data_IF_101638950605
#
_entry.id   IF_101638950605
#
_cell.length_a   1.000
_cell.length_b   1.000
_cell.length_c   1.000
_cell.angle_alpha   90.00
_cell.angle_beta   90.00
_cell.angle_gamma   90.00
#
_symmetry.space_group_name_H-M   'P 1'
#
loop_
_entity.id
_entity.type
_entity.pdbx_description
1 polymer ?
#
# COMPACT_ATOMS: atom_id res chain seq x y z
N UNK A 1 -4.68 9.55 -12.92
CA UNK A 1 -4.38 8.38 -14.34
C UNK A 1 -2.33 8.15 -14.26
N UNK A 2 -2.17 7.34 -14.71
CA UNK A 2 -1.12 7.12 -14.61
C UNK A 2 0.11 8.38 -14.98
N UNK A 3 1.11 8.43 -14.46
CA UNK A 3 2.55 9.57 -15.01
C UNK A 3 3.79 8.79 -14.92
N UNK A 4 4.52 9.12 -15.51
CA UNK A 4 5.91 8.51 -16.23
C UNK A 4 7.14 9.59 -15.53
N UNK A 5 8.33 9.25 -15.05
CA UNK A 5 8.86 9.95 -14.04
C UNK A 5 10.66 9.26 -15.01
N UNK A 6 11.20 10.70 -15.06
CA UNK A 6 12.62 10.20 -15.85
C UNK A 6 13.41 10.26 -15.17
N UNK A 7 14.68 9.36 -14.81
CA UNK A 7 16.10 10.15 -13.90
C UNK A 7 16.77 9.20 -14.55
N UNK A 8 17.82 10.04 -15.23
CA UNK A 8 19.28 8.82 -15.57
C UNK A 8 19.18 7.87 -16.93
N UNK A 9 17.95 8.33 -17.99
CA UNK A 9 17.31 6.74 -18.60
C UNK A 9 16.34 6.14 -18.50
N UNK A 10 15.91 6.09 -16.62
CA UNK A 10 15.67 5.16 -15.96
C UNK A 10 13.56 5.60 -15.83
N UNK A 11 12.51 5.06 -16.38
CA UNK A 11 11.31 5.78 -16.59
C UNK A 11 10.78 4.99 -15.21
N UNK A 12 10.29 5.71 -14.32
CA UNK A 12 9.23 5.37 -13.38
C UNK A 12 7.92 5.41 -13.83
N UNK A 13 7.33 4.52 -13.20
CA UNK A 13 5.60 4.66 -13.67
C UNK A 13 4.95 5.08 -12.01
N UNK A 14 4.20 6.09 -12.18
CA UNK A 14 3.80 6.17 -10.97
C UNK A 14 2.24 6.75 -10.62
N UNK A 15 1.48 6.70 -9.71
CA UNK A 15 0.07 7.52 -10.04
C UNK A 15 0.46 8.84 -8.41
N UNK A 16 -0.14 9.94 -8.76
CA UNK A 16 -0.31 10.81 -7.56
C UNK A 16 -1.43 11.64 -7.72
N UNK A 17 -2.22 11.53 -6.59
CA UNK A 17 -3.16 12.09 -6.12
C UNK A 17 -3.10 12.82 -5.20
N UNK A 18 -3.49 14.05 -5.22
CA UNK A 18 -3.54 15.24 -4.32
C UNK A 18 -4.77 15.41 -3.46
N UNK A 19 -4.90 15.31 -1.87
CA UNK A 19 -5.72 16.34 -1.32
C UNK A 19 -6.27 16.81 -2.41
N UNK A 20 -7.40 17.00 -1.80
CA UNK A 20 -8.96 17.74 -2.51
C UNK A 20 -9.28 19.15 -1.43
N UNK A 21 -9.91 18.16 -0.28
CA UNK A 21 -10.54 18.83 0.43
C UNK A 21 -9.81 19.72 2.04
N UNK A 22 -8.85 19.07 2.12
CA UNK A 22 -7.86 18.91 3.58
C UNK A 22 -6.83 20.01 2.99
N UNK A 23 -6.31 20.15 1.98
CA UNK A 23 -5.19 20.64 1.84
C UNK A 23 -3.83 20.16 2.76
N UNK A 24 -4.04 18.63 2.97
CA UNK A 24 -2.92 17.85 3.75
C UNK A 24 -1.24 18.11 3.41
N UNK A 25 -0.93 18.30 4.27
CA UNK A 25 0.68 18.36 4.04
C UNK A 25 1.08 16.90 4.58
N UNK A 26 0.78 15.81 4.45
CA UNK A 26 0.58 14.61 4.86
C UNK A 26 1.04 14.00 3.05
N UNK A 27 1.64 13.06 3.12
CA UNK A 27 1.62 11.86 2.15
C UNK A 27 1.74 10.59 2.11
N UNK A 28 0.97 9.33 1.57
CA UNK A 28 1.27 8.27 1.80
C UNK A 28 2.02 7.68 0.56
N UNK A 29 3.11 7.10 0.57
CA UNK A 29 3.49 6.25 -0.17
C UNK A 29 3.37 5.14 -0.59
N UNK A 30 2.63 4.27 -1.51
CA UNK A 30 2.66 3.00 -1.23
C UNK A 30 3.73 1.91 -2.33
N UNK A 31 3.84 1.13 -2.11
CA UNK A 31 4.85 0.43 -3.25
C UNK A 31 4.03 -1.02 -3.34
N UNK A 32 4.05 -1.17 -4.81
CA UNK A 32 3.20 -2.00 -5.54
C UNK A 32 4.07 -3.71 -5.08
N UNK A 33 3.51 -4.17 -4.86
CA UNK A 33 3.24 -6.42 -4.50
C UNK A 33 4.23 -6.60 -5.63
N UNK A 34 4.60 -8.15 -5.30
CA UNK A 34 5.58 -8.71 -6.47
C UNK A 34 4.08 -9.17 -7.37
N UNK A 35 4.38 -9.30 -8.90
CA UNK A 35 3.37 -9.92 -9.75
C UNK A 35 3.67 -11.24 -10.02
N UNK A 36 2.30 -12.19 -10.05
CA UNK A 36 2.81 -13.53 -10.55
C UNK A 36 3.52 -13.61 -11.88
N UNK A 37 4.07 -14.49 -12.24
CA UNK A 37 4.49 -14.80 -13.64
C UNK A 37 3.62 -14.59 -14.49
N UNK A 38 3.35 -13.75 -16.38
CA UNK A 38 2.56 -13.50 -16.83
C UNK A 38 1.19 -12.53 -16.86
N UNK A 39 1.55 -11.98 -15.03
CA UNK A 39 0.45 -10.55 -14.96
C UNK A 39 1.05 -9.37 -15.17
N UNK A 40 0.59 -8.57 -15.44
CA UNK A 40 0.93 -6.94 -15.31
C UNK A 40 1.06 -6.68 -13.76
N UNK A 41 2.77 -6.00 -13.50
CA UNK A 41 2.66 -5.41 -12.32
C UNK A 41 0.86 -4.46 -12.19
N UNK A 42 0.65 -4.18 -11.04
CA UNK A 42 -0.33 -3.50 -10.52
C UNK A 42 0.03 -2.18 -9.08
N UNK A 43 -0.83 -1.49 -8.97
CA UNK A 43 -0.73 -0.72 -7.88
C UNK A 43 -1.32 -1.09 -6.93
N UNK A 44 -0.41 -0.95 -5.81
CA UNK A 44 -0.84 -2.11 -4.51
C UNK A 44 -2.39 -0.50 -3.39
N UNK A 45 -3.06 -1.15 -2.70
CA UNK A 45 -3.30 0.16 -1.80
C UNK A 45 -4.78 0.92 -2.79
N UNK A 46 -4.46 1.08 -4.03
CA UNK A 46 -5.62 2.24 -4.49
C UNK A 46 -7.01 2.27 -3.79
N UNK A 47 -7.37 1.33 -3.87
CA UNK A 47 -8.87 0.76 -3.33
C UNK A 47 -8.82 1.09 -2.23
N UNK A 48 -7.90 0.52 -1.06
CA UNK A 48 -7.54 1.07 0.61
C UNK A 48 -7.87 2.51 0.78
N UNK A 49 -7.14 3.15 0.11
CA UNK A 49 -6.87 4.73 -0.11
C UNK A 49 -8.08 5.37 -0.49
N UNK A 50 -8.88 4.82 -1.20
CA UNK A 50 -9.77 5.57 -2.09
C UNK A 50 -10.50 7.06 -1.35
N UNK A 51 -10.81 6.28 -0.30
CA UNK A 51 -12.16 7.24 0.61
C UNK A 51 -11.07 8.53 1.74
N UNK A 52 -10.23 8.27 1.63
CA UNK A 52 -8.88 9.06 2.00
C UNK A 52 -8.20 10.27 1.45
N UNK A 53 -9.15 11.33 1.69
CA UNK A 53 -8.42 13.06 1.34
C UNK A 53 -6.79 13.56 1.92
N UNK A 54 -5.73 12.46 1.40
CA UNK A 54 -4.67 12.99 1.84
C UNK A 54 -4.00 12.72 0.87
N UNK A 55 -2.61 13.25 0.35
CA UNK A 55 -1.93 13.31 -0.98
C UNK A 55 -1.35 11.76 -0.99
N UNK A 56 -1.04 10.90 -2.46
CA UNK A 56 -1.13 9.63 -2.08
C UNK A 56 -0.01 9.68 -3.02
N UNK A 57 1.00 9.15 -3.13
CA UNK A 57 1.96 8.49 -4.27
C UNK A 57 2.05 6.92 -4.51
N UNK A 58 1.65 6.18 -5.63
CA UNK A 58 1.42 5.21 -5.69
C UNK A 58 3.00 4.84 -6.95
N UNK A 59 4.08 4.25 -6.64
CA UNK A 59 5.08 3.55 -7.15
C UNK A 59 5.14 2.35 -8.00
N UNK A 60 4.89 1.84 -9.22
CA UNK A 60 4.95 0.91 -9.50
C UNK A 60 6.48 0.06 -9.69
N UNK A 61 6.67 -0.78 -9.25
CA UNK A 61 7.85 -1.41 -10.20
C UNK A 61 7.44 -2.58 -11.01
N UNK A 62 7.50 -2.10 -12.50
CA UNK A 62 7.30 -2.47 -13.46
C UNK A 62 8.57 -2.94 -14.55
N UNK A 63 9.61 -3.30 -13.71
CA UNK A 63 10.82 -3.52 -14.41
C UNK A 63 11.17 -4.89 -14.43
N UNK A 64 11.35 -5.32 -16.00
CA UNK A 64 11.48 -6.52 -16.39
C UNK A 64 9.90 -7.02 -15.84
N UNK A 65 9.36 -8.27 -16.11
CA UNK A 65 8.06 -9.01 -15.93
C UNK A 65 7.93 -9.32 -14.65
N UNK A 66 8.77 -9.08 -13.41
CA UNK A 66 8.08 -9.47 -12.22
C UNK A 66 8.48 -8.02 -11.39
N UNK A 67 9.15 -7.27 -12.01
CA UNK A 67 9.87 -6.20 -10.86
C UNK A 67 11.37 -6.20 -10.41
N UNK A 68 12.11 -5.24 -9.75
CA UNK A 68 13.13 -5.27 -9.85
C UNK A 68 13.70 -4.96 -8.37
N UNK A 69 12.87 -5.23 -6.90
CA UNK A 69 12.64 -4.52 -6.00
C UNK A 69 12.82 -3.30 -5.82
N UNK A 70 12.54 -2.29 -6.93
CA UNK A 70 12.89 -1.02 -6.83
C UNK A 70 14.43 -0.67 -6.82
N UNK A 71 14.91 -1.37 -6.39
CA UNK A 71 16.82 -1.55 -6.54
C UNK A 71 17.42 -1.24 -8.00
N UNK A 72 16.93 -2.26 -8.97
CA UNK A 72 17.60 -2.55 -10.02
C UNK A 72 18.71 -3.30 -9.77
N UNK A 73 19.69 -3.10 -10.96
CA UNK A 73 21.17 -4.30 -11.29
C UNK A 73 22.07 -3.48 -10.42
N UNK A 74 23.18 -4.30 -9.89
CA UNK A 74 23.74 -4.31 -8.84
C UNK A 74 24.74 -4.55 -9.93
N UNK A 75 26.13 -3.43 -9.70
CA UNK A 75 26.33 -2.20 -8.56
C UNK A 75 25.23 -1.18 -8.49
N UNK A 76 24.65 -0.75 -9.73
CA UNK A 76 24.52 0.74 -10.13
C UNK A 76 23.06 1.13 -9.18
N UNK A 77 22.35 0.03 -9.00
CA UNK A 77 20.84 -0.28 -8.23
C UNK A 77 20.45 1.41 -8.53
N UNK A 78 20.35 1.65 -10.24
CA UNK A 78 19.44 2.40 -10.97
C UNK A 78 18.33 3.13 -10.79
N UNK A 79 17.52 1.71 -10.35
CA UNK A 79 16.09 1.70 -9.95
C UNK A 79 15.74 2.57 -8.85
N UNK A 80 16.78 2.41 -7.62
CA UNK A 80 16.61 2.98 -6.63
C UNK A 80 16.72 4.54 -6.76
N UNK A 81 17.55 4.88 -7.39
CA UNK A 81 18.44 6.34 -7.52
C UNK A 81 17.03 6.65 -8.28
N UNK A 82 16.37 6.57 -8.94
CA UNK A 82 15.22 6.96 -9.73
C UNK A 82 13.96 7.20 -9.00
N UNK A 83 13.51 5.51 -8.62
CA UNK A 83 13.04 6.33 -7.46
C UNK A 83 12.79 7.13 -5.98
N UNK A 84 14.18 6.95 -5.97
CA UNK A 84 14.28 8.33 -4.70
C UNK A 84 14.33 9.30 -5.26
N UNK A 85 15.13 10.01 -6.56
CA UNK A 85 14.49 11.12 -7.26
C UNK A 85 12.99 11.43 -7.47
N UNK A 86 12.44 10.63 -7.36
CA UNK A 86 10.80 10.88 -8.06
C UNK A 86 10.40 11.51 -6.63
N UNK A 87 10.53 10.43 -5.03
CA UNK A 87 10.23 10.36 -3.79
C UNK A 87 10.29 11.94 -3.83
N UNK A 88 11.83 12.86 -3.63
CA UNK A 88 12.56 13.41 -3.12
C UNK A 88 11.45 15.26 -4.31
N UNK A 89 11.40 14.65 -5.22
CA UNK A 89 10.91 15.46 -6.48
C UNK A 89 9.28 15.98 -6.01
N UNK A 90 8.37 14.79 -5.57
CA UNK A 90 7.51 14.79 -5.13
C UNK A 90 7.49 15.56 -3.59
N UNK A 91 7.94 15.16 -2.66
CA UNK A 91 8.00 16.02 -1.73
C UNK A 91 8.69 17.85 -1.79
N UNK A 92 9.37 17.88 -2.79
CA UNK A 92 9.88 18.95 -2.95
C UNK A 92 8.74 20.03 -4.04
N UNK A 93 7.96 19.39 -4.71
CA UNK A 93 6.91 20.03 -5.54
C UNK A 93 5.70 20.20 -4.68
N UNK A 94 5.48 19.63 -4.43
CA UNK A 94 4.46 19.84 -2.74
C UNK A 94 4.36 20.48 -1.87
N UNK A 95 5.77 20.60 -1.22
CA UNK A 95 6.05 20.96 0.14
C UNK A 95 5.55 20.20 1.35
N UNK A 96 5.85 18.85 1.44
CA UNK A 96 5.83 18.20 2.32
C UNK A 96 6.91 17.67 2.90
N UNK A 97 7.16 17.96 4.37
CA UNK A 97 8.37 17.49 4.61
C UNK A 97 8.37 16.24 5.54
N UNK A 98 9.51 15.64 5.65
CA UNK A 98 9.74 13.75 5.55
C UNK A 98 8.89 13.48 6.92
N UNK A 99 8.78 14.03 7.76
CA UNK A 99 8.14 13.57 8.60
C UNK A 99 6.83 13.30 8.70
N UNK A 100 6.46 13.84 7.65
CA UNK A 100 4.99 14.16 7.43
C UNK A 100 4.64 12.66 6.19
N UNK A 101 5.28 12.57 6.24
CA UNK A 101 5.12 11.10 4.94
C UNK A 101 5.16 9.83 5.70
N UNK A 102 4.18 8.82 5.02
CA UNK A 102 4.12 7.56 5.38
C UNK A 102 3.90 6.18 4.46
N UNK A 103 5.38 5.72 4.41
CA UNK A 103 5.67 4.60 3.35
C UNK A 103 5.06 3.51 3.93
N UNK A 104 4.22 2.62 2.71
CA UNK A 104 3.14 1.74 2.92
C UNK A 104 3.47 0.66 1.83
N UNK A 105 3.37 -1.01 2.26
CA UNK A 105 3.86 -2.14 1.12
C UNK A 105 3.33 -3.34 1.88
N UNK A 106 3.28 -4.34 1.24
CA UNK A 106 3.33 -5.49 1.60
C UNK A 106 4.26 -6.35 0.70
N UNK A 107 4.77 -7.33 1.08
CA UNK A 107 5.75 -8.55 1.15
C UNK A 107 7.07 -7.53 0.37
N UNK A 108 7.06 -7.56 -1.35
CA UNK A 108 8.18 -6.51 -1.90
C UNK A 108 8.21 -5.18 -1.45
N UNK A 109 6.77 -5.05 -1.70
CA UNK A 109 6.45 -3.31 -1.24
C UNK A 109 6.90 -3.08 0.06
N UNK A 110 6.14 -4.29 1.25
CA UNK A 110 6.91 -3.81 2.30
C UNK A 110 8.23 -3.55 2.41
N UNK A 111 8.93 -4.42 1.91
CA UNK A 111 10.20 -4.06 2.29
C UNK A 111 10.94 -2.88 1.33
N UNK A 112 10.57 -2.63 0.07
CA UNK A 112 10.29 -1.02 -0.51
C UNK A 112 9.84 -0.06 0.27
N UNK A 113 8.89 -0.06 1.35
CA UNK A 113 8.21 1.30 2.04
C UNK A 113 9.35 0.86 3.24
N UNK A 114 9.78 -0.23 4.13
CA UNK A 114 10.70 -0.28 5.12
C UNK A 114 12.07 1.03 4.56
N UNK A 115 12.82 0.27 3.10
CA UNK A 115 13.93 0.79 2.79
C UNK A 115 13.68 2.56 2.52
N UNK A 116 12.77 3.11 1.79
CA UNK A 116 12.77 4.25 1.03
C UNK A 116 12.27 4.87 2.81
N UNK A 117 11.57 4.54 3.48
CA UNK A 117 11.64 5.54 5.06
C UNK A 117 12.78 5.37 5.26
N UNK A 118 13.24 4.47 5.79
CA UNK A 118 14.75 4.20 6.25
C UNK A 118 15.89 5.12 5.55
N UNK A 119 15.86 4.95 4.14
CA UNK A 119 17.04 5.77 3.77
C UNK A 119 16.78 7.27 3.46
N UNK A 120 15.58 7.47 3.06
CA UNK A 120 15.18 8.61 3.18
C UNK A 120 14.65 9.65 4.10
N UNK A 121 14.57 8.89 5.50
CA UNK A 121 14.09 9.36 6.69
C UNK A 121 13.54 9.87 7.10
N UNK A 122 12.22 9.44 6.19
CA UNK A 122 10.44 9.74 6.68
C UNK A 122 9.65 9.30 7.94
N UNK A 123 8.74 10.34 7.57
CA UNK A 123 8.02 9.49 9.25
C UNK A 123 7.78 8.58 10.03
N UNK A 124 7.56 7.51 9.01
CA UNK A 124 6.44 6.54 9.54
C UNK A 124 6.84 5.17 8.28
N UNK A 125 6.75 3.91 8.59
CA UNK A 125 6.50 2.78 7.73
C UNK A 125 5.60 2.25 8.42
N UNK A 126 4.32 1.55 7.60
CA UNK A 126 3.31 0.72 8.10
C UNK A 126 3.45 -0.23 7.18
N UNK A 127 3.94 -1.57 7.12
CA UNK A 127 4.18 -2.79 6.50
C UNK A 127 3.84 -4.00 6.88
N UNK A 128 3.58 -4.62 6.12
CA UNK A 128 2.92 -6.24 5.81
C UNK A 128 3.45 -6.88 5.72
N UNK A 129 4.21 -7.90 6.10
CA UNK A 129 4.83 -9.07 5.67
C UNK A 129 6.30 -8.88 5.00
N UNK A 130 7.19 -8.15 5.20
CA UNK A 130 7.90 -7.63 4.53
C UNK A 130 9.18 -8.51 4.73
N UNK A 131 9.66 -8.52 3.16
CA UNK A 131 10.67 -9.99 2.59
C UNK A 131 12.06 -9.29 3.06
N UNK A 132 12.31 -9.04 4.20
CA UNK A 132 13.96 -8.45 4.60
C UNK A 132 14.83 -9.08 3.91
N UNK A 133 15.06 -10.15 4.08
CA UNK A 133 16.40 -10.93 3.37
C UNK A 133 16.19 -10.93 1.87
N UNK A 134 16.49 -10.23 0.95
CA UNK A 134 15.82 -10.37 -0.50
C UNK A 134 16.69 -11.65 -1.00
N UNK A 135 17.63 -12.02 -1.52
CA UNK A 135 17.94 -13.11 -1.63
C UNK A 135 18.06 -14.37 -1.18
N UNK A 136 17.58 -14.47 0.18
CA UNK A 136 17.15 -15.34 0.52
C UNK A 136 15.70 -15.91 0.31
N UNK A 137 14.85 -14.86 0.50
CA UNK A 137 13.50 -14.91 -0.05
C UNK A 137 13.11 -15.67 -1.33
N UNK A 138 14.13 -14.69 -2.55
CA UNK A 138 13.53 -15.39 -3.80
C UNK A 138 14.46 -16.41 -4.15
N UNK A 139 15.75 -16.97 -3.31
CA UNK A 139 15.73 -18.52 -3.87
C UNK A 139 14.46 -18.84 -3.17
N UNK A 140 14.29 -18.87 -1.93
CA UNK A 140 12.89 -19.79 -1.26
C UNK A 140 11.67 -19.90 -2.36
N UNK A 141 11.50 -18.27 -2.65
CA UNK A 141 10.59 -18.29 -3.70
C UNK A 141 10.48 -18.71 -5.37
N UNK A 142 11.91 -18.97 -5.25
CA UNK A 142 12.39 -19.88 -6.85
C UNK A 142 11.79 -18.97 -7.90
N UNK A 143 11.96 -17.33 -7.30
CA UNK A 143 12.64 -16.60 -8.57
C UNK A 143 13.79 -16.21 -8.92
N UNK A 144 14.45 -17.28 -9.12
CA UNK A 144 15.91 -16.75 -9.98
C UNK A 144 16.05 -15.92 -10.78
N UNK A 145 15.16 -15.47 -11.73
CA UNK A 145 15.43 -14.50 -12.58
C UNK A 145 15.28 -13.22 -12.17
N UNK A 146 14.30 -13.41 -11.23
CA UNK A 146 15.16 -11.67 -10.24
C UNK A 146 16.06 -11.41 -9.85
N UNK A 147 16.11 -12.95 -8.87
CA UNK A 147 17.61 -12.65 -8.29
C UNK A 147 18.71 -12.58 -9.08
N UNK A 148 18.70 -13.34 -10.16
CA UNK A 148 20.25 -12.74 -11.10
C UNK A 148 20.24 -11.43 -11.71
N UNK A 149 19.06 -10.96 -11.64
CA UNK A 149 19.00 -9.44 -12.37
C UNK A 149 19.62 -8.76 -11.28
N UNK A 150 18.90 -8.64 -10.15
CA UNK A 150 19.54 -7.54 -9.03
C UNK A 150 20.98 -7.61 -8.47
N UNK A 151 20.81 -9.01 -8.65
CA UNK A 151 22.10 -9.58 -8.24
C UNK A 151 23.56 -8.97 -9.32
N UNK A 152 23.40 -8.53 -10.33
CA UNK A 152 24.04 -8.36 -11.08
C UNK A 152 24.94 -9.71 -11.95
N UNK A 153 23.82 -10.53 -11.89
CA UNK A 153 24.41 -11.95 -11.71
C UNK A 153 25.31 -12.60 -11.56
N UNK A 154 25.82 -12.21 -10.13
CA UNK A 154 26.56 -13.01 -9.29
C UNK A 154 26.30 -13.51 -8.26
N UNK A 155 26.37 -14.69 -7.59
CA UNK A 155 25.47 -15.19 -6.20
C UNK A 155 26.62 -14.93 -5.17
N UNK A 156 27.62 -14.20 -5.42
CA UNK A 156 28.75 -13.75 -4.15
C UNK A 156 27.60 -12.37 -3.62
N UNK A 157 27.24 -11.56 -4.42
CA UNK A 157 26.29 -10.59 -3.93
C UNK A 157 25.03 -10.97 -3.31
N UNK A 158 24.67 -12.57 -2.91
CA UNK A 158 23.59 -12.60 -2.25
C UNK A 158 23.67 -11.58 -0.81
N UNK A 159 25.00 -12.16 -0.23
CA UNK A 159 24.97 -11.24 0.85
C UNK A 159 24.74 -9.59 1.45
N UNK A 160 25.51 -9.12 -0.08
CA UNK A 160 24.89 -7.81 0.19
C UNK A 160 23.68 -7.22 -0.50
N UNK A 161 22.73 -8.01 -1.04
CA UNK A 161 21.38 -8.20 -1.04
C UNK A 161 20.28 -8.12 0.30
N UNK A 162 20.98 -9.02 0.88
CA UNK A 162 20.24 -9.49 2.66
C UNK A 162 20.64 -8.50 3.46
N UNK A 163 21.84 -7.68 3.43
CA UNK A 163 21.91 -6.79 4.15
C UNK A 163 21.96 -5.21 3.86
N UNK A 164 21.31 -5.21 2.14
CA UNK A 164 20.98 -3.87 2.20
C UNK A 164 20.36 -2.62 3.08
N UNK A 165 18.68 -2.94 3.49
CA UNK A 165 18.16 -2.75 4.49
C UNK A 165 19.01 -2.61 5.82
N UNK A 166 19.58 -3.44 6.44
CA UNK A 166 20.55 -2.98 8.15
C UNK A 166 21.63 -1.84 7.54
N UNK A 167 22.37 -2.27 6.38
CA UNK A 167 23.25 -1.25 6.12
C UNK A 167 22.36 0.21 5.66
N UNK A 168 21.47 0.30 5.17
CA UNK A 168 20.72 1.68 5.07
C UNK A 168 20.36 2.17 6.73
N UNK A 169 19.61 1.23 7.32
CA UNK A 169 19.86 1.84 8.86
C UNK A 169 20.85 2.11 9.58
N UNK A 170 21.97 1.20 9.99
CA UNK A 170 23.26 1.61 10.10
C UNK A 170 23.78 3.02 10.03
N UNK A 171 23.63 2.89 8.54
CA UNK A 171 24.28 4.74 7.57
C UNK A 171 23.19 5.44 8.46
N UNK A 172 22.53 5.36 8.07
CA UNK A 172 21.13 6.23 8.71
C UNK A 172 21.38 6.98 10.53
N UNK A 173 21.56 5.79 11.35
CA UNK A 173 21.72 6.03 12.65
C UNK A 173 23.39 6.17 12.88
N UNK A 174 24.54 6.47 11.99
CA UNK A 174 25.50 7.07 12.39
C UNK A 174 25.32 8.52 11.74
N UNK A 175 24.77 8.97 10.79
CA UNK A 175 24.79 10.31 10.92
C UNK A 175 24.14 10.80 11.67
N UNK A 176 23.63 10.51 12.89
CA UNK A 176 22.28 11.03 13.80
C UNK A 176 21.18 11.62 13.02
N UNK A 177 20.70 10.62 11.97
CA UNK A 177 19.05 11.21 11.25
C UNK A 177 18.10 10.88 11.86
N UNK A 178 17.06 11.19 11.22
CA UNK A 178 15.55 10.88 11.81
C UNK A 178 15.17 9.09 11.42
N UNK A 179 15.25 8.17 11.96
CA UNK A 179 14.74 6.89 12.19
C UNK A 179 13.45 6.45 11.76
N UNK A 180 12.32 6.26 10.66
CA UNK A 180 11.14 6.22 10.94
C UNK A 180 10.47 5.43 12.11
N UNK A 181 8.98 5.98 12.71
CA UNK A 181 8.62 5.31 13.03
C UNK A 181 8.03 3.87 12.48
N UNK A 182 8.69 2.49 12.85
CA UNK A 182 8.35 1.58 11.96
C UNK A 182 6.95 0.70 12.72
N UNK A 183 6.08 0.36 11.94
CA UNK A 183 5.01 -0.71 12.47
C UNK A 183 4.65 -1.72 10.83
N UNK A 184 5.72 -3.23 11.98
CA UNK A 184 5.36 -4.48 11.08
C UNK A 184 3.76 -5.36 11.56
N UNK A 185 3.34 -5.26 10.27
CA UNK A 185 2.10 -6.94 10.87
C UNK A 185 2.66 -7.63 9.96
N UNK A 186 2.60 -9.19 11.05
CA UNK A 186 2.75 -10.63 10.71
C UNK A 186 1.85 -11.25 11.39
N UNK A 187 1.88 -12.55 10.63
CA UNK A 187 1.07 -13.72 11.11
C UNK A 187 1.89 -14.73 11.75
N UNK A 188 1.94 -14.39 13.14
CA UNK A 188 3.55 -14.71 13.75
C UNK A 188 3.72 -16.44 13.70
N UNK A 189 2.82 -17.06 12.89
CA UNK A 189 2.95 -18.98 12.86
C UNK A 189 3.56 -19.05 11.09
N UNK A 190 3.46 -17.85 10.65
CA UNK A 190 3.99 -17.86 9.04
C UNK A 190 5.38 -18.06 8.96
N UNK A 191 6.44 -18.25 7.70
CA UNK A 191 7.53 -18.28 6.73
C UNK A 191 7.92 -16.75 6.88
N UNK A 192 7.04 -15.60 6.82
CA UNK A 192 7.86 -14.42 6.27
C UNK A 192 7.93 -13.62 8.16
N UNK A 193 7.30 -14.14 9.50
CA UNK A 193 8.21 -13.59 10.57
C UNK A 193 9.25 -14.52 10.88
N UNK A 194 8.80 -15.95 10.69
CA UNK A 194 10.39 -16.62 10.94
C UNK A 194 11.22 -16.47 10.88
N UNK A 195 11.42 -16.18 9.43
CA UNK A 195 12.43 -16.50 8.57
C UNK A 195 13.07 -14.92 8.48
N UNK A 196 12.10 -14.15 8.31
CA UNK A 196 12.41 -12.94 7.80
C UNK A 196 12.31 -11.80 8.97
N UNK A 197 11.08 -11.52 9.17
CA UNK A 197 11.08 -10.21 10.32
C UNK A 197 11.61 -10.18 11.62
N UNK A 198 11.60 -11.37 12.83
CA UNK A 198 11.68 -11.49 13.97
C UNK A 198 13.50 -11.73 14.10
N UNK A 199 13.99 -12.41 12.95
CA UNK A 199 15.62 -12.01 12.64
C UNK A 199 16.00 -10.26 12.86
N UNK A 200 15.11 -9.76 11.35
CA UNK A 200 15.06 -7.80 11.75
C UNK A 200 14.60 -7.57 12.76
N UNK A 201 13.88 -7.76 13.80
CA UNK A 201 13.60 -7.34 14.92
C UNK A 201 14.67 -7.85 16.46
N UNK A 202 15.15 -8.68 16.25
CA UNK A 202 16.69 -9.34 17.64
C UNK A 202 17.37 -7.77 16.55
N UNK A 203 17.71 -8.00 15.44
CA UNK A 203 18.90 -6.93 14.39
C UNK A 203 18.58 -5.57 14.95
N UNK A 204 17.29 -5.07 14.85
CA UNK A 204 17.15 -3.34 15.27
C UNK A 204 17.36 -3.34 16.79
N UNK A 205 16.93 -4.31 17.49
CA UNK A 205 16.82 -4.10 18.85
C UNK A 205 18.73 -3.79 19.38
N UNK A 206 19.53 -5.08 18.89
CA UNK A 206 21.01 -4.72 19.11
C UNK A 206 21.72 -3.38 18.41
N UNK A 207 20.78 -2.92 17.42
CA UNK A 207 21.12 -1.16 17.04
C UNK A 207 20.43 -0.67 17.39
N UNK A 208 19.45 -0.20 18.83
CA UNK A 208 18.70 0.46 19.76
C UNK A 208 17.99 1.07 18.95
N UNK A 209 16.73 0.31 17.96
CA UNK A 209 15.68 1.23 16.82
C UNK A 209 14.61 0.07 17.43
N UNK A 210 13.76 1.13 17.37
CA UNK A 210 12.33 0.85 18.36
C UNK A 210 11.79 0.33 16.97
N UNK A 211 10.73 -1.06 17.00
CA UNK A 211 10.06 -1.40 16.14
C UNK A 211 8.64 -1.96 16.28
N UNK A 212 7.46 -1.05 16.52
CA UNK A 212 6.34 -1.84 16.42
C UNK A 212 5.89 -2.99 15.61
N UNK A 213 4.95 -3.64 16.35
CA UNK A 213 4.89 -5.11 16.01
C UNK A 213 3.00 -5.10 15.70
N UNK A 214 2.59 -6.01 15.42
CA UNK A 214 1.12 -6.23 14.72
C UNK A 214 1.06 -7.79 14.80
N UNK A 215 0.69 -8.52 15.57
CA UNK A 215 0.82 -9.74 15.17
C UNK A 215 -0.01 -10.73 15.65
N UNK A 216 -0.69 -11.38 14.50
CA UNK A 216 -1.35 -12.12 14.31
C UNK A 216 -2.00 -13.62 14.24
N UNK A 217 -2.45 -14.28 14.61
CA UNK A 217 -2.54 -15.83 14.42
C UNK A 217 -3.01 -16.43 13.26
N UNK A 218 -1.99 -16.27 12.19
CA UNK A 218 -2.68 -16.90 10.94
C UNK A 218 -0.90 -17.24 10.74
N UNK A 219 -0.91 -18.06 9.32
CA UNK A 219 0.55 -18.68 8.75
C UNK A 219 0.55 -18.82 7.32
N UNK A 220 -0.28 -18.40 6.74
CA UNK A 220 -0.69 -18.36 5.45
C UNK A 220 -0.03 -17.25 4.56
N UNK A 221 0.46 -16.81 3.90
CA UNK A 221 0.58 -15.26 3.31
C UNK A 221 -0.56 -14.24 2.62
N UNK A 222 -1.16 -15.59 2.24
CA UNK A 222 -3.19 -15.39 2.05
C UNK A 222 -3.58 -14.48 2.30
N UNK A 223 -3.20 -14.57 4.07
CA UNK A 223 -4.73 -14.42 4.73
C UNK A 223 -3.88 -13.05 5.54
N UNK A 224 -2.86 -11.91 5.20
CA UNK A 224 -2.74 -10.92 5.16
C UNK A 224 -3.76 -10.12 4.50
N UNK A 225 -4.45 -10.34 3.78
CA UNK A 225 -5.56 -9.27 3.13
C UNK A 225 -6.29 -9.43 3.99
N UNK A 226 -6.64 -9.90 4.95
CA UNK A 226 -7.61 -9.92 5.85
C UNK A 226 -7.15 -9.13 6.86
N UNK A 227 -6.28 -8.95 7.36
CA UNK A 227 -6.02 -8.10 8.64
C UNK A 227 -5.31 -6.76 8.19
N UNK A 228 -4.05 -6.73 7.40
CA UNK A 228 -3.43 -5.42 7.06
C UNK A 228 -4.19 -4.31 6.49
N UNK A 229 -5.27 -4.34 5.62
CA UNK A 229 -5.94 -3.69 5.11
C UNK A 229 -6.43 -2.61 6.47
N UNK A 230 -7.15 -3.35 7.08
CA UNK A 230 -7.82 -2.65 8.33
C UNK A 230 -7.04 -1.95 9.11
N UNK A 231 -5.42 -2.75 9.57
CA UNK A 231 -4.68 -2.19 10.21
C UNK A 231 -4.14 -0.61 9.27
N UNK A 232 -3.90 -0.75 8.13
CA UNK A 232 -3.71 0.41 7.67
C UNK A 232 -4.17 1.64 7.61
N UNK A 233 -5.55 1.47 7.66
CA UNK A 233 -7.08 2.19 7.54
C UNK A 233 -6.46 3.22 9.39
N UNK A 234 -6.45 2.47 10.55
CA UNK A 234 -6.67 2.47 11.82
C UNK A 234 -5.01 3.44 11.89
N UNK A 235 -4.33 2.68 11.40
CA UNK A 235 -3.07 3.90 11.74
C UNK A 235 -2.77 4.73 10.76
N UNK A 236 -3.46 5.09 9.66
CA UNK A 236 -3.17 6.32 8.98
C UNK A 236 -4.34 7.25 10.20
N UNK A 237 -5.29 7.02 10.69
CA UNK A 237 -6.20 7.99 11.30
C UNK A 237 -5.58 8.09 12.67
N UNK A 238 -4.82 7.17 13.58
CA UNK A 238 -4.12 7.26 14.42
C UNK A 238 -2.86 7.82 14.74
N UNK A 239 -2.03 8.27 13.74
CA UNK A 239 -1.11 9.24 13.45
C UNK A 239 -1.39 10.28 12.95
N UNK A 240 -1.94 10.41 11.49
CA UNK A 240 -2.73 11.69 10.88
C UNK A 240 -3.94 11.92 11.39
N UNK A 241 -4.02 12.33 12.86
CA UNK A 241 -5.54 12.62 13.85
C UNK A 241 -5.89 13.78 13.44
N UNK A 242 -5.64 14.60 12.35
CA UNK A 242 -6.78 15.74 12.08
C UNK A 242 -7.18 14.86 11.02
N UNK A 243 -6.93 14.13 10.01
CA UNK A 243 -7.92 13.31 9.04
C UNK A 243 -9.58 13.10 9.92
N UNK A 244 -9.55 12.87 10.97
CA UNK A 244 -10.30 12.25 12.15
C UNK A 244 -11.37 13.49 12.12
N UNK A 245 -11.62 14.85 11.91
CA UNK A 245 -11.94 15.85 12.01
C UNK A 245 -12.50 16.11 10.26
N UNK A 246 -12.08 15.47 9.16
CA UNK A 246 -12.83 15.71 7.86
C UNK A 246 -13.28 14.33 6.98
N UNK A 247 -13.65 14.75 6.17
CA UNK A 247 -14.42 13.38 5.36
C UNK A 247 -13.82 12.92 4.74
N UNK A 248 -13.94 11.24 5.24
CA UNK A 248 -13.37 10.25 4.75
C UNK A 248 -14.56 8.66 4.87
N UNK A 249 -14.32 8.02 3.72
CA UNK A 249 -14.96 6.66 3.74
C UNK A 249 -14.00 5.63 4.26
N UNK A 250 -14.45 5.05 5.52
CA UNK A 250 -13.31 3.82 6.22
C UNK A 250 -12.88 2.93 4.87
N UNK A 251 -14.51 2.27 4.98
CA UNK A 251 -14.75 1.05 4.23
C UNK A 251 -15.84 1.22 3.86
N UNK A 252 -16.14 -0.05 2.88
CA UNK A 252 -17.81 -0.52 2.47
C UNK A 252 -17.64 -1.82 2.88
N UNK A 253 -18.97 -2.30 3.64
CA UNK A 253 -19.11 -3.68 3.90
C UNK A 253 -20.55 -3.80 3.37
N UNK A 254 -20.43 -4.94 2.91
CA UNK A 254 -21.34 -5.33 1.56
C UNK A 254 -21.88 -6.62 2.10
N UNK A 255 -23.25 -7.18 2.66
CA UNK A 255 -23.27 -8.75 2.81
C UNK A 255 -24.69 -8.85 1.57
N UNK A 256 -24.27 -10.01 0.95
CA UNK A 256 -24.86 -10.71 0.06
C UNK A 256 -25.67 -12.05 0.91
N UNK A 257 -26.81 -11.91 0.37
CA UNK A 257 -27.85 -13.04 0.58
C UNK A 257 -28.57 -13.41 -0.88
N UNK A 258 -28.25 -14.48 -1.18
CA UNK A 258 -28.52 -14.76 -2.74
C UNK A 258 -28.51 -13.36 -3.77
N UNK A 259 -29.26 -12.87 -4.28
CA UNK A 259 -29.48 -11.74 -5.26
C UNK A 259 -29.79 -10.22 -4.24
N UNK A 260 -29.83 -10.20 -3.08
CA UNK A 260 -29.80 -8.99 -2.24
C UNK A 260 -28.74 -8.55 -1.94
N UNK A 261 -28.38 -7.25 -1.91
CA UNK A 261 -27.00 -6.65 -1.50
C UNK A 261 -27.50 -5.84 -0.25
N UNK A 262 -27.07 -5.49 1.01
CA UNK A 262 -26.80 -4.81 1.75
C UNK A 262 -25.40 -4.18 1.89
N UNK A 263 -25.40 -2.94 1.53
CA UNK A 263 -24.04 -2.23 1.33
C UNK A 263 -24.53 -0.93 2.97
N UNK A 264 -23.37 -0.40 3.37
CA UNK A 264 -23.45 0.15 4.37
C UNK A 264 -21.60 1.02 4.42
N UNK A 265 -21.73 2.12 4.11
CA UNK A 265 -20.41 3.26 4.00
C UNK A 265 -20.16 3.12 5.34
N UNK A 266 -19.21 3.07 5.95
CA UNK A 266 -18.01 3.61 7.66
C UNK A 266 -17.48 4.62 7.14
N UNK A 267 -17.90 5.68 7.79
CA UNK A 267 -17.49 7.10 7.49
C UNK A 267 -17.13 8.03 8.75
N UNK A 268 -16.01 9.19 8.57
CA UNK A 268 -16.08 10.21 9.29
C UNK A 268 -16.87 11.29 8.45
N UNK A 269 -17.19 11.91 9.50
CA UNK A 269 -18.26 13.39 8.94
C UNK A 269 -18.83 13.40 7.78
N UNK A 270 -19.69 12.48 7.23
CA UNK A 270 -20.41 12.53 5.84
C UNK A 270 -21.75 12.41 6.66
N UNK A 271 -22.76 13.42 5.91
CA UNK A 271 -24.11 13.30 6.23
C UNK A 271 -25.18 13.12 4.77
N UNK A 272 -24.46 13.11 4.17
CA UNK A 272 -25.57 12.66 2.83
C UNK A 272 -24.72 11.17 2.71
N UNK A 273 -25.57 10.54 1.86
CA UNK A 273 -24.58 9.15 0.57
C UNK A 273 -25.24 8.91 -0.55
N UNK A 274 -24.75 8.82 -1.56
CA UNK A 274 -25.29 8.08 -3.10
C UNK A 274 -24.52 6.78 -3.40
N UNK A 275 -25.16 6.22 -4.01
CA UNK A 275 -24.83 5.29 -4.43
C UNK A 275 -24.80 4.54 -6.27
N UNK A 276 -23.92 3.77 -6.76
CA UNK A 276 -23.42 3.82 -7.95
C UNK A 276 -23.87 2.03 -8.20
N UNK A 277 -24.76 1.08 -8.95
CA UNK A 277 -24.40 -0.32 -9.11
C UNK A 277 -24.16 -0.68 -10.26
N UNK A 278 -23.03 -1.04 -10.94
CA UNK A 278 -22.40 -1.27 -11.77
C UNK A 278 -22.57 -3.00 -12.22
N UNK A 279 -23.35 -3.60 -13.09
CA UNK A 279 -22.90 -4.88 -13.53
C UNK A 279 -22.36 -5.12 -14.83
N UNK A 280 -21.09 -6.26 -15.04
CA UNK A 280 -20.61 -5.97 -15.65
C UNK A 280 -19.51 -4.90 -16.32
N UNK A 281 -19.46 -4.07 -15.62
CA UNK A 281 -18.72 -2.76 -15.93
C UNK A 281 -19.81 -1.96 -16.40
N UNK A 282 -21.31 -2.23 -16.60
CA UNK A 282 -21.80 -1.15 -16.99
C UNK A 282 -22.60 -0.39 -15.50
N UNK A 283 -23.15 0.61 -15.58
CA UNK A 283 -23.90 1.43 -14.77
C UNK A 283 -25.43 1.22 -14.88
N UNK A 284 -25.94 0.23 -13.83
CA UNK A 284 -27.06 -0.35 -14.18
C UNK A 284 -28.39 0.40 -13.54
N UNK A 285 -27.30 1.28 -11.75
CA UNK A 285 -28.33 2.08 -10.98
C UNK A 285 -27.57 3.10 -10.11
N UNK A 286 -28.74 4.15 -10.14
CA UNK A 286 -27.76 4.93 -8.70
C UNK A 286 -28.50 5.70 -8.21
N UNK A 287 -28.20 5.71 -7.06
CA UNK A 287 -29.14 6.49 -6.02
C UNK A 287 -28.53 8.09 -5.84
N UNK A 288 -29.30 8.64 -5.71
CA UNK A 288 -28.72 10.26 -5.17
C UNK A 288 -28.42 10.22 -3.60
N UNK A 289 -28.16 11.64 -3.34
CA UNK A 289 -28.22 11.45 -2.12
C UNK A 289 -28.86 11.82 -0.82
N UNK A 290 -28.62 11.06 -0.19
CA UNK A 290 -29.97 10.84 1.09
C UNK A 290 -29.32 10.87 2.35
N UNK A 291 -30.27 10.79 3.40
CA UNK A 291 -29.77 10.98 4.98
C UNK A 291 -29.64 9.43 4.89
N UNK A 292 -28.59 7.92 4.16
CA UNK A 292 -28.98 6.77 5.04
C UNK A 292 -27.77 6.56 4.24
N UNK A 293 -26.68 6.42 5.10
CA UNK A 293 -25.20 5.02 4.66
C UNK A 293 -25.53 4.01 3.90
N UNK A 294 -26.68 3.31 4.52
CA UNK A 294 -27.15 2.23 4.29
C UNK A 294 -28.03 2.16 2.77
N UNK A 295 -27.36 1.32 1.84
CA UNK A 295 -28.28 0.84 0.52
C UNK A 295 -28.42 -1.15 0.47
N UNK A 296 -30.16 -0.72 -0.04
CA UNK A 296 -30.22 -2.19 -0.17
C UNK A 296 -30.27 -1.92 -1.02
N UNK A 297 -29.68 -3.43 -2.29
CA UNK A 297 -29.76 -3.57 -3.94
C UNK A 297 -30.27 -4.86 -4.51
N UNK A 298 -31.27 -5.10 -4.84
CA UNK A 298 -31.48 -6.59 -5.32
C UNK A 298 -31.39 -6.63 -6.79
N UNK A 299 -30.14 -7.60 -6.91
CA UNK A 299 -30.17 -8.35 -8.20
C UNK A 299 -31.45 -8.60 -8.89
N UNK A 300 -31.18 -8.41 -10.33
CA UNK A 300 -32.31 -8.77 -11.26
C UNK A 300 -31.93 -9.39 -12.38
N UNK A 301 -30.13 -9.33 -12.31
CA UNK A 301 -29.85 -10.16 -13.51
C UNK A 301 -28.80 -10.56 -13.20
N UNK A 302 -28.09 -12.08 -13.55
CA UNK A 302 -27.05 -12.90 -13.22
C UNK A 302 -25.91 -11.86 -13.51
N UNK A 303 -24.66 -11.78 -13.32
CA UNK A 303 -23.43 -11.24 -13.24
C UNK A 303 -22.33 -10.82 -12.49
N UNK A 304 -21.99 -10.18 -12.64
CA UNK A 304 -20.54 -9.30 -11.90
C UNK A 304 -21.07 -7.72 -11.52
N UNK A 305 -21.90 -7.64 -10.18
CA UNK A 305 -22.04 -6.45 -9.64
C UNK A 305 -20.43 -6.03 -8.69
N UNK A 306 -20.56 -4.48 -9.08
CA UNK A 306 -20.01 -3.61 -7.81
C UNK A 306 -20.61 -2.43 -8.06
N UNK A 307 -20.55 -2.03 -6.59
CA UNK A 307 -21.33 -1.02 -5.71
C UNK A 307 -19.97 0.08 -5.31
N UNK A 308 -20.21 1.17 -6.05
CA UNK A 308 -19.79 2.43 -5.34
C UNK A 308 -20.43 3.44 -4.69
N UNK A 309 -20.16 3.53 -3.03
CA UNK A 309 -20.72 4.81 -2.63
C UNK A 309 -19.42 5.46 -2.31
N UNK A 310 -20.83 6.79 -2.00
CA UNK A 310 -20.82 8.12 -2.14
C UNK A 310 -20.64 8.71 -1.19
N UNK A 311 -19.69 9.17 -0.27
CA UNK A 311 -20.41 9.98 1.35
C UNK A 311 -19.85 12.14 0.95
N UNK A 312 -21.03 12.89 1.51
CA UNK A 312 -20.76 14.60 1.62
C UNK A 312 -21.01 14.54 2.94
N UNK A 313 -20.10 15.65 3.20
CA UNK A 313 -20.11 16.56 4.35
C UNK A 313 -21.22 17.62 4.19
N UNK A 314 -21.32 18.48 5.36
CA UNK A 314 -21.79 19.45 5.36
C UNK A 314 -21.56 20.94 4.39
N UNK A 315 -20.15 21.12 4.17
CA UNK A 315 -19.43 21.58 3.49
C UNK A 315 -19.27 21.41 2.37
N UNK A 316 -20.01 20.21 1.70
CA UNK A 316 -20.20 20.00 0.14
C UNK A 316 -19.16 19.38 -0.58
N UNK A 317 -18.15 18.90 0.74
CA UNK A 317 -17.02 17.86 -0.07
C UNK A 317 -17.55 16.58 -0.37
N UNK A 318 -17.35 16.09 -1.30
CA UNK A 318 -17.47 14.35 -1.93
C UNK A 318 -16.34 13.38 -1.86
N UNK A 319 -16.57 12.96 -1.01
CA UNK A 319 -15.81 11.38 -1.38
C UNK A 319 -16.18 10.08 -1.88
N UNK A 320 -15.70 9.30 -2.55
CA UNK A 320 -16.26 7.88 -3.10
C UNK A 320 -15.12 6.34 -2.95
N UNK A 321 -15.92 5.36 -2.62
CA UNK A 321 -14.96 4.30 -2.33
C UNK A 321 -16.04 2.92 -3.13
N UNK A 322 -14.85 2.25 -3.86
CA UNK A 322 -15.40 1.16 -4.55
C UNK A 322 -15.41 -0.18 -3.67
N UNK A 323 -16.23 -0.68 -3.88
CA UNK A 323 -15.97 -2.32 -3.65
C UNK A 323 -15.56 -3.47 -4.77
N UNK A 324 -15.07 -4.57 -3.65
CA UNK A 324 -14.83 -5.68 -4.45
C UNK A 324 -15.67 -5.83 -5.64
N UNK A 325 -15.73 -6.82 -6.40
CA UNK A 325 -16.65 -7.60 -7.53
C UNK A 325 -17.21 -8.85 -6.75
N UNK A 326 -18.63 -8.63 -6.62
CA UNK A 326 -19.57 -9.83 -6.21
C UNK A 326 -20.14 -10.51 -7.21
N UNK A 327 -19.75 -11.96 -7.70
CA UNK A 327 -20.84 -12.66 -8.48
C UNK A 327 -22.11 -13.04 -8.03
N UNK A 328 -23.00 -12.77 -8.85
CA UNK A 328 -24.66 -13.39 -8.80
C UNK A 328 -24.77 -14.18 -10.09
N UNK A 329 -24.63 -15.91 -9.61
CA UNK A 329 -25.14 -16.65 -10.84
C UNK A 329 -26.52 -17.29 -10.95
N UNK A 330 -27.55 -16.62 -9.74
CA UNK A 330 -28.69 -17.16 -10.12
C UNK A 330 -29.51 -15.91 -9.39
N UNK A 331 -30.89 -15.44 -9.79
CA UNK A 331 -32.04 -14.60 -9.62
C UNK A 331 -33.13 -16.00 -8.89
N UNK A 332 -32.70 -15.60 -7.24
CA UNK A 332 -33.97 -15.78 -6.68
C UNK A 332 -35.08 -15.48 -5.96
#
# INVERSE_FOLDING_TARGET
MEKKYLYDNILIKYVYKNSIYTSSNKLIISFSAFSTKGNKPQYSYMRTLEGIDINQLFVLDDKNDRGSYYLGEYPDFQIEKATTSLIECILKTHDINKENVMCIGSSKGGWAALYYAIKLGLGYAVVGEPQIFLASYLLHAKAYDVLEYISGKSICNNEILDNILFDSAKARKAEGDNIPNILIHAGRNGYHYKEHIEPFLNYAKEMGIEIDTDLEDYSEHNDLIKYYPSLLINKIFSIFKELNNTLCIKSISVKQHSSKFICRIEHNNGVKFAWYVYLNGDIVFTRWYEDSEEFIYNANKVGKYKFIGFAADDKGNKLSMSTTVFDVNEII
#
